data_IF_214363792219
#
_entry.id   IF_214363792219
#
_cell.length_a   1.000
_cell.length_b   1.000
_cell.length_c   1.000
_cell.angle_alpha   90.00
_cell.angle_beta   90.00
_cell.angle_gamma   90.00
#
_symmetry.space_group_name_H-M   'P 1'
#
loop_
_entity.id
_entity.type
_entity.pdbx_description
1 polymer ?
#
# COMPACT_ATOMS: atom_id res chain seq x y z
N UNK A 1 12.65 14.02 6.71
CA UNK A 1 12.59 12.77 7.60
C UNK A 1 11.76 12.37 8.40
N UNK A 2 11.82 11.09 8.24
CA UNK A 2 10.18 10.45 8.64
C UNK A 2 10.38 10.68 10.32
N UNK A 3 8.88 10.61 10.89
CA UNK A 3 9.04 10.90 12.41
C UNK A 3 9.21 9.52 12.99
N UNK A 4 9.53 9.52 14.40
CA UNK A 4 10.22 8.56 15.12
C UNK A 4 9.24 7.43 15.38
N UNK A 5 7.80 7.81 15.14
CA UNK A 5 6.62 6.73 15.05
C UNK A 5 6.07 6.58 13.91
N UNK A 6 6.91 7.18 12.36
CA UNK A 6 6.56 6.64 10.98
C UNK A 6 7.52 5.12 11.06
N UNK A 7 8.77 5.45 12.06
CA UNK A 7 9.42 4.11 11.56
C UNK A 7 8.98 2.82 12.29
N UNK A 8 8.44 2.67 13.37
CA UNK A 8 7.47 1.80 13.71
C UNK A 8 6.43 1.34 12.32
N UNK A 9 5.78 1.87 12.23
CA UNK A 9 4.82 1.97 11.63
C UNK A 9 5.76 1.24 9.97
N UNK A 10 6.56 1.47 9.60
CA UNK A 10 7.94 1.44 8.34
C UNK A 10 7.66 -0.03 8.50
N UNK A 11 8.60 0.01 9.92
CA UNK A 11 8.51 -1.55 10.37
C UNK A 11 7.96 -2.63 10.05
N UNK A 12 6.81 -2.76 10.79
CA UNK A 12 5.24 -2.89 10.64
C UNK A 12 4.90 -3.55 9.42
N UNK A 13 4.64 -2.35 8.35
CA UNK A 13 4.47 -2.39 6.82
C UNK A 13 5.34 -3.47 6.23
N UNK A 14 7.13 -3.57 6.34
CA UNK A 14 7.72 -4.26 5.73
C UNK A 14 7.56 -5.82 6.16
N UNK A 15 7.73 -5.88 7.71
CA UNK A 15 6.83 -7.55 8.34
C UNK A 15 5.74 -7.97 7.30
N UNK A 16 4.39 -7.22 7.39
CA UNK A 16 3.54 -7.83 6.24
C UNK A 16 3.68 -8.18 4.91
N UNK A 17 4.59 -7.17 4.59
CA UNK A 17 4.65 -7.35 3.01
C UNK A 17 5.54 -8.34 2.81
N UNK A 18 6.63 -8.73 3.55
CA UNK A 18 7.34 -9.86 3.54
C UNK A 18 6.66 -10.56 3.74
N UNK A 19 5.71 -11.49 4.32
CA UNK A 19 4.82 -12.37 4.27
C UNK A 19 4.14 -12.30 3.70
N UNK A 20 3.60 -11.01 3.09
CA UNK A 20 2.31 -11.25 1.69
C UNK A 20 2.89 -10.38 0.88
N UNK A 21 3.75 -10.74 -0.24
CA UNK A 21 4.06 -9.71 -1.00
C UNK A 21 3.24 -9.17 -2.50
N UNK A 22 1.92 -10.04 -1.91
CA UNK A 22 1.24 -9.88 -3.04
C UNK A 22 -0.17 -8.47 -1.71
N UNK A 23 0.27 -7.91 -0.71
CA UNK A 23 -0.17 -7.13 -0.68
C UNK A 23 0.28 -5.28 -1.19
N UNK A 24 -0.50 -4.98 -1.77
CA UNK A 24 -0.26 -3.59 -1.78
C UNK A 24 -1.07 -2.51 -0.19
N UNK A 25 -0.97 -1.53 -0.52
CA UNK A 25 -0.98 -1.01 0.91
C UNK A 25 -2.66 -0.58 1.26
N UNK A 26 -3.78 -1.13 0.62
CA UNK A 26 -4.80 -1.27 1.17
C UNK A 26 -4.91 -2.57 2.04
N UNK A 27 -4.75 -3.99 1.62
CA UNK A 27 -4.52 -5.01 2.18
C UNK A 27 -3.57 -5.13 3.28
N UNK A 28 -2.37 -4.27 3.39
CA UNK A 28 -1.32 -3.72 4.34
C UNK A 28 -2.11 -2.89 5.98
N UNK A 29 -3.20 -1.62 5.09
CA UNK A 29 -3.91 -1.19 6.16
C UNK A 29 -5.24 -1.46 6.41
N UNK A 30 -5.38 -2.79 6.13
CA UNK A 30 -6.45 -3.65 6.75
C UNK A 30 -6.13 -4.68 8.13
N UNK A 31 -4.52 -5.08 7.51
CA UNK A 31 -4.06 -5.95 8.58
C UNK A 31 -3.84 -5.10 10.13
N UNK A 32 -2.96 -3.97 9.59
CA UNK A 32 -2.81 -2.95 10.63
C UNK A 32 -4.12 -2.76 11.53
N UNK A 33 -4.98 -2.32 10.83
CA UNK A 33 -6.16 -2.28 11.68
C UNK A 33 -6.91 -3.07 12.60
N UNK A 34 -6.70 -4.38 11.88
CA UNK A 34 -7.09 -5.50 12.81
C UNK A 34 -5.94 -5.91 13.92
N UNK A 35 -5.05 -5.63 13.89
CA UNK A 35 -3.78 -5.97 14.82
C UNK A 35 -4.14 -4.57 15.48
N UNK A 36 -5.48 -3.65 15.94
CA UNK A 36 -5.67 -2.64 16.69
C UNK A 36 -4.98 -1.35 16.21
N UNK A 37 -4.69 -1.29 15.20
CA UNK A 37 -3.68 0.33 15.02
C UNK A 37 -4.38 1.22 13.62
N UNK A 38 -5.11 2.32 14.30
CA UNK A 38 -6.05 3.09 14.25
C UNK A 38 -5.05 4.06 13.13
N UNK A 39 -4.95 3.42 11.75
CA UNK A 39 -4.18 4.04 10.68
C UNK A 39 -5.12 4.19 9.60
N UNK A 40 -4.58 5.43 8.73
CA UNK A 40 -5.38 5.83 7.70
C UNK A 40 -4.63 5.48 6.46
N UNK A 41 -5.08 5.00 5.45
CA UNK A 41 -4.72 4.11 3.88
C UNK A 41 -3.80 4.90 3.38
N UNK A 42 -3.90 6.29 3.77
CA UNK A 42 -3.03 7.55 2.56
C UNK A 42 -1.71 7.88 3.15
N UNK A 43 -2.29 7.63 4.63
CA UNK A 43 -0.53 7.43 5.62
C UNK A 43 0.58 6.40 5.25
N UNK A 44 0.29 4.78 5.18
CA UNK A 44 0.43 3.62 5.05
C UNK A 44 0.77 3.95 3.04
N UNK A 45 -0.15 4.64 2.39
CA UNK A 45 0.36 4.57 0.88
C UNK A 45 1.86 5.33 0.91
N UNK A 46 2.03 6.37 1.59
CA UNK A 46 3.14 7.41 1.74
C UNK A 46 4.29 6.74 2.26
N UNK A 47 4.02 5.49 3.40
CA UNK A 47 4.84 5.27 3.67
C UNK A 47 5.61 3.87 3.07
N UNK A 48 4.80 3.12 2.28
CA UNK A 48 5.21 2.23 1.31
C UNK A 48 5.87 2.36 0.41
N UNK A 49 5.61 3.62 -0.50
CA UNK A 49 6.12 4.39 -1.62
C UNK A 49 7.57 4.74 -1.46
N UNK A 50 7.46 5.97 0.04
CA UNK A 50 8.88 5.96 0.53
C UNK A 50 10.10 4.86 0.41
N UNK A 51 9.30 3.60 0.99
CA UNK A 51 10.58 2.28 1.22
C UNK A 51 10.26 1.47 0.35
N UNK A 52 9.87 2.15 -1.30
CA UNK A 52 9.63 1.19 -2.46
C UNK A 52 8.53 0.00 -2.56
N UNK A 53 8.26 0.18 -1.44
CA UNK A 53 7.04 -1.69 -1.29
C UNK A 53 6.16 -1.51 -2.30
N UNK A 54 6.06 -2.63 -3.37
CA UNK A 54 5.07 -2.50 -3.85
C UNK A 54 4.17 -3.89 -4.35
N UNK A 55 3.22 -3.99 -4.66
CA UNK A 55 2.40 -5.35 -4.72
C UNK A 55 3.26 -5.87 -5.94
N UNK A 56 3.72 -7.30 -5.75
CA UNK A 56 4.42 -7.68 -6.89
C UNK A 56 3.44 -8.12 -8.55
N UNK A 57 2.34 -8.60 -7.73
CA UNK A 57 1.39 -8.64 -8.81
C UNK A 57 0.89 -8.17 -9.53
N UNK A 58 0.66 -8.10 -10.91
CA UNK A 58 0.54 -7.33 -11.83
C UNK A 58 -1.31 -6.48 -11.50
N UNK A 59 -1.00 -5.08 -11.54
CA UNK A 59 -2.51 -4.59 -11.13
C UNK A 59 -3.68 -5.30 -12.16
N UNK A 60 -4.72 -5.04 -11.59
CA UNK A 60 -6.06 -5.07 -13.00
C UNK A 60 -5.97 -4.79 -14.14
N UNK A 61 -6.03 -5.32 -14.99
CA UNK A 61 -6.07 -4.94 -16.41
C UNK A 61 -7.36 -3.60 -16.32
N UNK A 62 -7.21 -2.56 -16.36
CA UNK A 62 -8.31 -1.51 -16.35
C UNK A 62 -8.26 -0.75 -17.92
N UNK A 63 -9.10 -1.56 -18.72
CA UNK A 63 -9.12 -1.64 -20.23
C UNK A 63 -9.57 0.04 -19.50
N UNK A 64 -8.44 1.10 -20.06
CA UNK A 64 -8.92 2.58 -20.16
C UNK A 64 -10.33 2.58 -20.69
N UNK A 65 -11.48 2.80 -20.68
CA UNK A 65 -12.37 2.81 -21.63
C UNK A 65 -12.00 3.80 -22.69
N UNK A 66 -11.97 3.10 -23.82
CA UNK A 66 -11.26 3.85 -25.33
C UNK A 66 -12.32 4.57 -25.43
N UNK A 67 -12.75 6.12 -25.58
CA UNK A 67 -13.34 7.08 -25.97
C UNK A 67 -13.29 6.67 -27.63
N UNK A 68 -14.06 6.10 -27.89
CA UNK A 68 -14.04 6.03 -29.28
C UNK A 68 -15.03 7.56 -29.80
N UNK A 69 -13.23 8.34 -30.33
CA UNK A 69 -14.10 9.89 -30.69
C UNK A 69 -13.99 9.19 -32.39
N UNK A 70 -15.07 9.16 -32.81
CA UNK A 70 -15.40 9.01 -34.27
C UNK A 70 -15.08 10.40 -34.56
N UNK A 71 -14.22 10.75 -36.09
CA UNK A 71 -14.35 12.07 -36.59
C UNK A 71 -15.59 12.18 -37.62
#
# INVERSE_FOLDING_TARGET
MPKVDDTVMMNRIYDIWYKSPCFGYRRVTKVLRREGMRVNRKKVKRLMDLMGLKAIFPGPKTLSRVSHFEF
#
